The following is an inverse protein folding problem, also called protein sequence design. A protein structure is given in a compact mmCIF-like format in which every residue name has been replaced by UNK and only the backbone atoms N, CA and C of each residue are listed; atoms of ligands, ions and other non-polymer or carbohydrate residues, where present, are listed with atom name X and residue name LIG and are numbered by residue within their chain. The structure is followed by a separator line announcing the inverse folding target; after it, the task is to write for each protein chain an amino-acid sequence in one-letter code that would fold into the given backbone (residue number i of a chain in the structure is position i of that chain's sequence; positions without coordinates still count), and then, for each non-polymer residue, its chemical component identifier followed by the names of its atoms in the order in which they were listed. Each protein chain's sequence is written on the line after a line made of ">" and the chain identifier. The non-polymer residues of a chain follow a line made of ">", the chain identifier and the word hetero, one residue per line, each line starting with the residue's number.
data_IF_577700340468
#
_entry.id   IF_577700340468
#
_cell.length_a   1.000
_cell.length_b   1.000
_cell.length_c   1.000
_cell.angle_alpha   90.00
_cell.angle_beta   90.00
_cell.angle_gamma   90.00
#
_symmetry.space_group_name_H-M   'P 1'
#
loop_
_entity.id
_entity.type
_entity.pdbx_description
1 polymer ?
#
# COMPACT_ATOMS: atom_id res chain seq x y z
N UNK A 1 2.41 21.18 -0.73
CA UNK A 1 3.49 20.78 0.43
C UNK A 1 3.05 19.39 1.13
N UNK A 2 2.43 19.29 2.32
CA UNK A 2 2.15 18.66 3.61
C UNK A 2 1.58 17.06 2.27
N UNK A 3 0.34 17.58 1.46
CA UNK A 3 -0.09 16.31 1.13
C UNK A 3 0.54 15.26 0.13
N UNK A 4 1.47 16.37 -0.81
CA UNK A 4 2.20 15.75 -1.50
C UNK A 4 3.26 15.23 -0.87
N UNK A 5 4.11 15.56 0.25
CA UNK A 5 4.68 14.75 0.54
C UNK A 5 4.15 12.98 1.20
N UNK A 6 2.97 13.04 1.53
CA UNK A 6 2.33 12.11 1.93
C UNK A 6 1.94 11.50 0.42
N UNK A 7 1.81 11.59 -0.66
CA UNK A 7 1.58 11.24 -2.22
C UNK A 7 2.87 11.09 -2.73
N UNK A 8 3.79 10.68 -2.38
CA UNK A 8 4.69 11.21 -3.08
C UNK A 8 5.69 10.05 -4.52
N UNK A 9 4.72 9.38 -5.23
CA UNK A 9 4.51 8.52 -5.94
C UNK A 9 4.35 9.76 -7.54
N UNK A 10 3.51 10.40 -6.87
CA UNK A 10 2.30 11.11 -7.98
C UNK A 10 3.32 12.60 -8.22
N UNK A 11 3.70 13.24 -9.19
CA UNK A 11 3.72 14.58 -9.47
C UNK A 11 2.81 15.41 -8.51
N UNK A 12 3.97 16.42 -8.21
CA UNK A 12 3.30 17.84 -7.36
C UNK A 12 1.94 18.49 -8.12
N UNK A 13 1.78 18.53 -9.53
CA UNK A 13 0.73 18.86 -10.11
C UNK A 13 -0.50 18.08 -9.78
N UNK A 14 -0.51 16.79 -10.30
CA UNK A 14 -1.40 15.74 -10.51
C UNK A 14 -1.76 15.20 -9.26
N UNK A 15 -1.22 15.38 -7.51
CA UNK A 15 -1.29 15.48 -6.16
C UNK A 15 -2.64 17.03 -6.01
N UNK A 16 -1.79 18.13 -6.59
CA UNK A 16 -2.30 19.34 -5.96
C UNK A 16 -4.04 19.28 -6.40
N UNK A 17 -4.16 19.28 -7.83
CA UNK A 17 -5.17 18.77 -8.90
C UNK A 17 -6.43 17.67 -8.43
N UNK A 18 -6.26 16.69 -8.28
CA UNK A 18 -6.60 15.83 -7.61
C UNK A 18 -7.35 16.01 -6.47
N UNK A 19 -6.46 16.35 -5.49
CA UNK A 19 -6.88 16.61 -3.48
C UNK A 19 -7.78 17.75 -4.08
N UNK A 20 -7.19 19.49 -4.81
CA UNK A 20 -8.21 20.13 -4.21
C UNK A 20 -9.74 20.36 -5.17
N UNK A 21 -9.72 19.82 -6.54
CA UNK A 21 -10.79 18.86 -6.86
C UNK A 21 -11.73 17.94 -5.80
N UNK A 22 -11.50 16.88 -5.39
CA UNK A 22 -11.53 15.81 -4.57
C UNK A 22 -12.66 16.60 -3.28
N UNK A 23 -11.24 17.53 -2.30
CA UNK A 23 -11.63 17.84 -1.12
C UNK A 23 -12.90 19.15 -1.11
N UNK A 24 -13.10 19.95 -2.23
CA UNK A 24 -14.29 20.39 -2.92
C UNK A 24 -16.02 19.37 -2.81
N UNK A 25 -15.86 18.57 -2.93
CA UNK A 25 -16.84 17.74 -3.04
C UNK A 25 -17.21 16.97 -1.99
N UNK A 26 -16.50 16.48 -1.47
CA UNK A 26 -16.39 15.69 0.10
C UNK A 26 -15.16 15.15 0.94
N UNK A 27 -15.15 15.71 2.22
CA UNK A 27 -14.45 15.74 3.32
C UNK A 27 -13.02 14.42 3.05
N UNK A 28 -12.15 14.79 3.29
CA UNK A 28 -11.48 14.16 2.95
C UNK A 28 -11.38 12.92 4.01
N UNK A 29 -11.42 13.25 5.01
CA UNK A 29 -11.71 12.14 6.02
C UNK A 29 -12.84 11.20 5.93
N UNK A 30 -14.00 11.74 5.38
CA UNK A 30 -15.24 11.46 4.70
C UNK A 30 -14.89 10.28 3.71
N UNK A 31 -14.22 11.05 2.38
CA UNK A 31 -13.40 10.37 1.28
C UNK A 31 -12.69 9.28 1.29
N UNK A 32 -12.15 8.67 2.41
CA UNK A 32 -10.96 7.82 3.65
C UNK A 32 -11.82 6.98 4.03
N UNK A 33 -12.69 7.43 4.61
CA UNK A 33 -13.59 6.32 5.72
C UNK A 33 -14.76 5.57 4.26
N UNK A 34 -14.96 6.38 3.28
CA UNK A 34 -15.93 5.34 2.05
C UNK A 34 -15.24 4.69 1.56
N UNK A 35 -14.10 5.22 0.92
CA UNK A 35 -12.88 4.44 0.31
C UNK A 35 -12.51 2.54 1.05
N UNK A 36 -12.50 2.78 2.28
CA UNK A 36 -12.50 1.63 3.13
C UNK A 36 -13.61 1.11 3.07
N UNK A 37 -14.85 1.46 3.25
CA UNK A 37 -16.00 0.64 3.36
C UNK A 37 -16.16 0.21 2.18
N UNK A 38 -15.86 0.76 0.50
CA UNK A 38 -15.88 -0.09 -0.34
C UNK A 38 -15.26 -1.08 -0.64
N UNK A 39 -13.95 -1.21 0.21
CA UNK A 39 -12.68 -2.51 0.27
C UNK A 39 -13.83 -3.33 1.03
N UNK A 40 -13.78 -2.80 1.74
CA UNK A 40 -14.91 -4.23 2.88
C UNK A 40 -15.79 -4.58 2.24
N UNK A 41 -16.74 -3.58 1.89
CA UNK A 41 -18.15 -4.53 0.90
C UNK A 41 -17.56 -4.81 -0.23
N UNK A 42 -16.38 -4.84 -1.49
CA UNK A 42 -15.50 -5.62 -2.38
C UNK A 42 -15.39 -7.09 -1.47
N UNK A 43 -14.36 -7.18 -0.08
CA UNK A 43 -14.26 -8.02 0.14
C UNK A 43 -15.31 -9.15 0.74
N UNK A 44 -16.75 -8.57 1.61
CA UNK A 44 -17.92 -8.93 1.36
C UNK A 44 -18.43 -9.93 0.04
N UNK A 45 -18.54 -9.18 -0.94
CA UNK A 45 -18.98 -9.40 -2.02
C UNK A 45 -18.08 -10.94 -2.71
N UNK A 46 -16.66 -10.52 -2.71
CA UNK A 46 -15.75 -11.95 -3.72
C UNK A 46 -15.48 -13.16 -2.19
N UNK A 47 -15.02 -12.26 -1.42
CA UNK A 47 -14.75 -13.48 -0.29
C UNK A 47 -15.12 -14.23 1.02
N UNK A 48 -16.72 -14.00 1.01
CA UNK A 48 -17.46 -14.57 1.77
C UNK A 48 -17.46 -16.31 2.15
N UNK A 49 -17.19 -16.83 1.16
CA UNK A 49 -17.23 -18.46 0.81
C UNK A 49 -15.52 -18.78 1.56
N UNK A 50 -14.79 -18.11 1.39
CA UNK A 50 -13.31 -18.44 2.06
C UNK A 50 -13.77 -18.71 3.55
N UNK A 51 -12.60 -19.51 3.97
CA UNK A 51 -12.76 -20.46 5.18
C UNK A 51 -11.56 -19.97 5.85
N UNK A 52 -11.17 -19.56 7.55
CA UNK A 52 -10.27 -19.03 8.15
C UNK A 52 -9.61 -17.89 7.79
N UNK A 53 -11.28 -16.69 7.19
CA UNK A 53 -10.43 -15.28 7.21
C UNK A 53 -10.93 -14.44 8.61
N UNK A 54 -11.29 -14.90 9.76
CA UNK A 54 -11.04 -14.29 10.99
C UNK A 54 -9.39 -14.84 11.51
N UNK A 55 -8.78 -15.78 11.34
CA UNK A 55 -7.37 -16.12 11.63
C UNK A 55 -6.47 -15.49 10.82
N UNK A 56 -6.57 -15.31 9.76
CA UNK A 56 -6.31 -14.13 8.46
C UNK A 56 -5.83 -12.87 8.93
N UNK A 57 -7.17 -12.41 9.29
CA UNK A 57 -7.31 -11.09 10.06
C UNK A 57 -6.20 -10.91 11.27
N UNK A 58 -6.75 -12.00 11.94
CA UNK A 58 -5.81 -11.94 13.57
C UNK A 58 -3.97 -11.50 13.14
N UNK A 59 -3.70 -12.57 12.10
CA UNK A 59 -2.65 -12.72 11.95
C UNK A 59 -1.64 -11.48 11.11
N UNK A 60 -2.66 -11.11 10.29
CA UNK A 60 -2.31 -9.61 9.73
C UNK A 60 -2.27 -8.66 10.65
N UNK A 61 -3.14 -8.31 11.32
CA UNK A 61 -3.31 -7.59 12.28
C UNK A 61 -1.97 -7.57 13.23
N UNK A 62 -1.54 -8.06 13.47
CA UNK A 62 0.17 -8.46 14.19
C UNK A 62 0.57 -7.46 13.71
N UNK A 63 0.97 -8.19 12.58
CA UNK A 63 2.27 -7.46 11.17
C UNK A 63 2.01 -5.79 11.04
N UNK A 64 0.54 -5.33 11.28
CA UNK A 64 0.34 -4.00 10.97
C UNK A 64 0.42 -3.38 12.28
N UNK A 65 0.40 -3.82 13.50
CA UNK A 65 0.08 -3.33 14.91
C UNK A 65 1.68 -2.81 14.92
N UNK A 66 2.39 -3.53 14.57
CA UNK A 66 4.23 -3.73 14.98
C UNK A 66 4.85 -3.11 13.99
N UNK A 67 4.77 -2.36 13.02
CA UNK A 67 5.18 -1.49 12.35
C UNK A 67 5.14 -0.55 12.54
N UNK A 68 6.15 0.15 12.62
CA UNK A 68 6.58 1.66 12.65
C UNK A 68 6.02 2.50 11.79
N UNK A 69 5.40 2.86 12.24
CA UNK A 69 4.34 4.35 11.49
C UNK A 69 4.80 6.21 11.18
N UNK A 70 6.32 6.05 11.96
CA UNK A 70 7.03 7.41 11.59
C UNK A 70 7.28 7.30 9.88
N UNK A 71 7.20 8.40 9.22
CA UNK A 71 7.23 8.60 7.54
C UNK A 71 6.23 8.22 6.92
N UNK A 72 5.40 7.08 7.87
CA UNK A 72 4.65 6.47 6.80
C UNK A 72 2.95 6.75 7.19
N UNK A 73 2.45 8.22 6.41
CA UNK A 73 1.84 8.80 6.51
C UNK A 73 0.22 7.64 5.98
N UNK A 74 0.27 8.09 4.63
CA UNK A 74 -0.87 6.74 3.91
C UNK A 74 -1.28 5.70 5.03
N UNK A 75 0.17 4.60 4.94
CA UNK A 75 -0.45 3.80 6.11
C UNK A 75 -1.19 4.12 7.17
N UNK A 76 -0.29 4.71 7.89
CA UNK A 76 -0.98 5.30 9.41
C UNK A 76 -2.59 5.49 9.19
N UNK A 77 -2.89 6.45 7.87
CA UNK A 77 -3.95 6.95 7.34
C UNK A 77 -5.08 5.76 7.12
N UNK A 78 -4.79 4.84 6.61
CA UNK A 78 -6.10 3.95 6.03
C UNK A 78 -5.72 3.05 7.65
N UNK A 79 -4.78 2.31 7.85
CA UNK A 79 -4.61 1.68 8.93
C UNK A 79 -5.50 2.00 10.12
N UNK A 80 -5.71 3.30 10.18
CA UNK A 80 -6.87 4.02 11.67
C UNK A 80 -8.28 3.89 11.31
N UNK A 81 -9.05 3.43 10.16
CA UNK A 81 -10.24 3.59 9.78
C UNK A 81 -10.62 1.78 10.80
N UNK A 82 -12.40 2.28 10.96
CA UNK A 82 -12.49 1.06 11.90
C UNK A 82 -12.55 -0.22 10.74
N UNK A 83 -12.18 -1.57 12.00
CA UNK A 83 -12.55 -2.96 11.47
C UNK A 83 -13.56 -3.39 11.08
N UNK A 84 -14.00 -4.04 9.63
CA UNK A 84 -15.39 -4.44 9.86
C UNK A 84 -15.48 -5.62 10.60
N UNK A 85 -16.84 -5.94 10.78
CA UNK A 85 -17.25 -6.61 11.53
C UNK A 85 -17.54 -8.07 11.00
N UNK A 86 -17.84 -8.01 9.61
CA UNK A 86 -18.18 -9.30 8.69
C UNK A 86 -16.35 -9.39 8.41
N UNK A 87 -16.04 -10.76 8.90
CA UNK A 87 -14.53 -11.42 8.27
C UNK A 87 -13.93 -11.09 7.10
N UNK A 88 -15.08 -11.45 5.46
CA UNK A 88 -14.67 -11.10 4.60
C UNK A 88 -13.83 -9.67 4.01
N UNK A 89 -15.09 -8.63 4.57
CA UNK A 89 -14.37 -7.44 4.80
C UNK A 89 -13.44 -6.97 5.46
N UNK A 90 -13.57 -7.29 6.48
CA UNK A 90 -12.32 -7.40 7.46
C UNK A 90 -10.89 -7.81 6.87
N UNK A 91 -11.05 -9.16 5.91
CA UNK A 91 -9.94 -9.78 4.87
C UNK A 91 -9.64 -8.81 4.17
N UNK A 92 -10.25 -8.48 3.17
CA UNK A 92 -9.91 -7.04 2.20
C UNK A 92 -9.43 -6.19 2.58
N UNK A 93 -9.95 -5.52 3.63
CA UNK A 93 -9.34 -4.37 4.48
C UNK A 93 -7.75 -4.55 4.68
N UNK A 94 -7.63 -5.03 5.79
CA UNK A 94 -6.18 -5.51 5.83
C UNK A 94 -5.41 -5.96 4.98
N UNK A 95 -5.62 -6.63 4.05
CA UNK A 95 -4.68 -6.99 2.74
C UNK A 95 -4.66 -5.45 2.01
N UNK A 96 -5.54 -5.04 1.75
CA UNK A 96 -5.72 -3.33 1.48
C UNK A 96 -4.26 -2.21 2.40
N UNK A 97 -4.63 -2.31 3.83
CA UNK A 97 -3.31 -2.25 4.75
C UNK A 97 -2.03 -2.81 4.99
N UNK A 98 -1.73 -4.30 4.10
CA UNK A 98 -0.54 -4.49 4.15
C UNK A 98 -0.08 -3.97 2.63
N UNK A 99 -0.97 -4.03 1.84
CA UNK A 99 -0.36 -3.23 0.62
C UNK A 99 0.14 -1.80 1.18
N UNK A 100 -0.07 -1.01 1.37
CA UNK A 100 -0.42 0.54 1.80
C UNK A 100 0.81 0.37 2.33
N UNK A 101 1.27 -0.37 3.23
CA UNK A 101 2.25 -0.46 4.48
C UNK A 101 3.87 -0.21 3.55
N UNK A 102 3.73 -1.48 2.40
CA UNK A 102 4.49 -1.82 1.92
C UNK A 102 5.03 -0.54 0.87
N UNK A 103 3.83 0.00 -0.03
CA UNK A 103 3.94 1.12 -0.41
C UNK A 103 4.76 2.17 0.35
N UNK A 104 4.40 2.46 1.55
CA UNK A 104 4.80 3.89 2.22
C UNK A 104 6.14 3.09 2.48
N UNK A 105 6.74 2.44 2.52
CA UNK A 105 8.15 1.60 2.96
C UNK A 105 8.88 2.22 2.42
N UNK A 106 8.42 1.60 0.91
CA UNK A 106 9.07 1.87 -0.18
C UNK A 106 9.41 2.79 -0.37
N UNK A 107 8.35 3.96 -0.40
CA UNK A 107 8.52 5.00 -0.76
C UNK A 107 9.76 6.03 0.03
N UNK A 108 9.66 6.09 1.40
CA UNK A 108 10.90 6.17 2.55
C UNK A 108 12.31 5.37 2.15
N UNK A 109 12.26 4.49 1.29
CA UNK A 109 13.29 3.27 0.93
C UNK A 109 13.72 4.27 -0.14
N UNK A 110 13.06 4.62 -0.83
CA UNK A 110 13.55 5.61 -2.17
C UNK A 110 14.00 6.08 -2.25
N UNK A 111 13.44 7.39 -1.25
CA UNK A 111 14.16 9.08 -0.52
C UNK A 111 15.89 8.46 0.19
N UNK A 112 15.78 6.92 1.22
CA UNK A 112 16.86 7.06 1.51
C UNK A 112 17.86 6.62 0.68
N UNK A 113 17.47 5.50 -0.37
CA UNK A 113 18.09 5.10 -1.46
C UNK A 113 18.91 6.33 -2.54
N UNK A 114 18.28 7.62 -2.09
CA UNK A 114 19.09 8.33 -3.39
C UNK A 114 18.04 8.03 -4.29
N UNK A 115 17.05 7.95 -4.66
CA UNK A 115 16.51 7.84 -5.86
C UNK A 115 14.86 8.64 -5.39
N UNK A 116 14.36 9.35 -6.94
CA UNK A 116 12.92 10.30 -6.71
C UNK A 116 12.42 8.72 -7.21
N UNK A 117 10.79 9.16 -6.47
CA UNK A 117 9.65 8.71 -7.24
C UNK A 117 9.71 8.17 -8.42
N UNK A 118 9.39 9.59 -9.27
CA UNK A 118 10.02 9.75 -11.14
C UNK A 118 10.80 8.77 -11.57
N UNK A 119 12.14 8.74 -11.05
CA UNK A 119 13.03 8.05 -11.50
C UNK A 119 12.93 6.37 -11.22
N UNK A 120 12.47 6.06 -10.21
CA UNK A 120 11.53 4.53 -9.94
C UNK A 120 10.50 3.91 -10.75
N UNK A 121 9.96 4.89 -11.09
CA UNK A 121 8.60 4.63 -11.89
C UNK A 121 9.17 4.48 -13.44
N UNK A 122 10.28 4.93 -14.34
CA UNK A 122 11.37 4.96 -14.88
C UNK A 122 11.98 3.66 -15.03
N UNK A 123 12.60 3.46 -13.86
CA UNK A 123 13.07 2.10 -14.15
C UNK A 123 12.61 1.02 -14.20
N UNK A 124 11.40 1.43 -13.21
CA UNK A 124 10.75 -0.29 -13.34
C UNK A 124 9.42 -0.53 -14.14
N UNK A 125 8.95 0.46 -14.19
CA UNK A 125 7.01 1.00 -14.95
C UNK A 125 7.51 2.34 -15.59
N UNK A 126 8.68 1.96 -16.97
CA UNK A 126 8.47 3.23 -17.85
C UNK A 126 7.46 3.19 -18.80
N UNK A 127 6.59 2.61 -18.93
CA UNK A 127 5.43 2.78 -19.51
C UNK A 127 3.91 3.53 -18.55
N UNK A 128 4.38 3.78 -17.36
CA UNK A 128 3.56 3.74 -16.68
C UNK A 128 3.57 5.46 -16.04
N UNK A 129 4.45 5.96 -15.93
CA UNK A 129 5.22 7.41 -15.91
C UNK A 129 4.15 8.79 -16.23
N UNK A 130 3.54 8.62 -17.03
CA UNK A 130 2.43 9.84 -17.47
C UNK A 130 1.12 9.11 -16.66
N UNK A 131 1.14 8.28 -16.30
CA UNK A 131 -0.37 8.04 -14.81
C UNK A 131 -0.14 8.77 -13.54
N UNK A 132 1.34 8.69 -13.29
CA UNK A 132 1.56 9.27 -11.89
C UNK A 132 1.88 11.11 -12.12
N UNK A 133 1.65 11.35 -13.61
CA UNK A 133 1.59 12.84 -13.81
C UNK A 133 3.10 13.18 -14.07
N UNK A 134 3.85 11.89 -13.99
CA UNK A 134 5.02 12.55 -14.85
C UNK A 134 5.33 12.85 -16.79
N UNK A 135 5.85 13.99 -17.10
CA UNK A 135 6.13 14.13 -18.41
C UNK A 135 7.31 12.96 -19.09
N UNK A 136 7.60 13.61 -20.07
CA UNK A 136 8.83 13.27 -20.96
C UNK A 136 10.21 13.69 -20.31
N UNK A 137 10.59 12.41 -19.85
CA UNK A 137 12.13 13.07 -18.82
C UNK A 137 13.58 12.12 -19.36
N UNK A 138 14.83 12.24 -18.70
CA UNK A 138 15.70 11.48 -18.99
C UNK A 138 15.68 10.10 -18.86
N UNK A 139 15.94 9.15 -19.82
CA UNK A 139 15.96 7.90 -19.31
C UNK A 139 16.90 7.62 -18.01
N UNK A 140 16.50 6.31 -17.00
CA UNK A 140 17.42 6.49 -16.54
C UNK A 140 18.78 5.65 -16.53
N UNK A 141 19.21 6.04 -15.72
CA UNK A 141 21.12 5.99 -15.49
C UNK A 141 21.46 4.43 -14.84
N UNK A 142 22.69 4.19 -14.73
CA UNK A 142 23.02 2.66 -14.37
C UNK A 142 22.97 3.03 -12.40
N UNK A 143 23.01 4.28 -12.35
CA UNK A 143 23.16 4.05 -10.90
C UNK A 143 21.43 4.64 -10.55
N UNK A 144 20.76 5.56 -11.16
CA UNK A 144 19.55 5.14 -10.69
C UNK A 144 19.34 3.22 -11.20
N UNK A 145 19.34 2.67 -11.67
CA UNK A 145 19.29 1.54 -11.14
C UNK A 145 19.58 0.64 -10.06
N UNK A 146 20.91 0.77 -9.99
CA UNK A 146 21.50 0.79 -8.87
C UNK A 146 20.62 1.21 -7.34
N UNK A 147 20.53 2.61 -7.27
CA UNK A 147 19.61 2.99 -6.16
C UNK A 147 18.21 2.49 -6.14
N UNK A 148 17.59 1.87 -7.11
CA UNK A 148 16.51 1.34 -6.85
C UNK A 148 16.22 -0.07 -6.44
N UNK A 149 17.99 -0.73 -7.04
CA UNK A 149 17.74 -2.02 -6.57
C UNK A 149 18.02 -1.70 -4.72
N UNK A 150 18.76 -0.89 -4.40
CA UNK A 150 19.13 -0.67 -2.89
C UNK A 150 18.14 -0.28 -2.29
N UNK A 151 16.88 0.42 -2.56
CA UNK A 151 15.45 0.85 -2.10
C UNK A 151 14.97 -0.23 -2.15
N UNK A 152 14.59 -1.37 -3.20
CA UNK A 152 14.37 -3.08 -2.74
C UNK A 152 14.86 -4.00 -1.80
N UNK A 153 16.13 -3.60 -1.57
CA UNK A 153 16.36 -4.34 -0.47
C UNK A 153 15.90 -3.46 1.00
N UNK A 154 16.50 -2.23 0.83
CA UNK A 154 16.10 -1.99 2.06
C UNK A 154 14.76 -2.12 2.58
N UNK A 155 13.49 -1.80 1.67
CA UNK A 155 12.28 -2.10 1.94
C UNK A 155 11.96 -3.51 2.48
N UNK A 156 12.82 -4.24 1.79
CA UNK A 156 12.26 -5.80 2.24
C UNK A 156 13.07 -6.02 4.36
N UNK A 157 14.32 -5.06 4.07
CA UNK A 157 14.72 -5.24 5.13
C UNK A 157 14.12 -4.20 6.78
N UNK A 158 13.63 -3.23 5.95
CA UNK A 158 12.41 -2.62 6.83
C UNK A 158 11.06 -3.35 7.61
N UNK A 159 10.55 -4.26 6.21
CA UNK A 159 9.24 -5.25 6.50
C UNK A 159 10.04 -6.50 8.00
N UNK A 160 11.12 -6.58 7.75
CA UNK A 160 11.48 -7.88 8.38
C UNK A 160 10.87 -7.89 9.95
N UNK A 161 11.02 -6.82 10.79
CA UNK A 161 10.64 -6.82 12.10
C UNK A 161 9.39 -6.20 12.24
N UNK A 162 8.28 -6.17 11.63
CA UNK A 162 6.82 -6.16 11.37
C UNK A 162 6.20 -7.80 11.07
N UNK A 163 7.05 -8.12 10.26
CA UNK A 163 6.76 -9.91 9.80
C UNK A 163 7.32 -10.84 10.45
N UNK A 164 8.44 -10.16 11.42
CA UNK A 164 8.92 -11.48 12.52
C UNK A 164 7.84 -11.80 13.43
N UNK A 165 6.65 -10.48 13.71
CA UNK A 165 5.38 -11.08 14.83
C UNK A 165 4.66 -11.95 14.77
N UNK A 166 4.49 -12.50 13.35
CA UNK A 166 3.65 -14.19 12.70
C UNK A 166 4.85 -15.45 13.25
N UNK A 167 4.10 -16.25 13.50
CA UNK A 167 4.48 -17.56 13.69
C UNK A 167 4.47 -18.63 12.10
N UNK A 168 5.80 -19.30 11.44
CA UNK A 168 5.43 -19.72 10.45
C UNK A 168 4.28 -20.40 9.83
N UNK A 169 3.06 -21.11 10.74
CA UNK A 169 2.01 -21.16 10.60
C UNK A 169 0.76 -20.13 10.13
N UNK A 170 1.13 -18.94 11.10
CA UNK A 170 0.58 -18.04 10.86
C UNK A 170 1.01 -17.24 9.39
N UNK A 171 2.11 -17.46 8.80
CA UNK A 171 2.75 -17.22 7.67
C UNK A 171 2.03 -17.66 6.24
N UNK A 172 1.81 -19.13 6.56
CA UNK A 172 1.76 -20.03 5.57
C UNK A 172 0.21 -20.05 5.66
N UNK A 173 -0.61 -19.76 6.59
CA UNK A 173 -2.00 -19.15 6.94
C UNK A 173 -2.52 -17.76 5.93
N UNK A 174 -1.40 -17.07 6.02
CA UNK A 174 -1.35 -15.83 5.05
C UNK A 174 -1.11 -15.82 3.81
N UNK A 175 -0.17 -16.85 3.25
CA UNK A 175 0.08 -17.19 2.42
C UNK A 175 -1.13 -17.46 1.11
N UNK A 176 -1.61 -18.75 1.95
CA UNK A 176 -2.20 -19.54 1.40
C UNK A 176 -3.93 -19.06 1.20
N UNK A 177 -4.38 -18.19 2.24
CA UNK A 177 -5.32 -17.08 2.44
C UNK A 177 -5.82 -15.95 1.12
N UNK A 178 -3.97 -15.45 0.90
CA UNK A 178 -3.77 -14.63 -0.34
C UNK A 178 -4.22 -14.94 -1.85
N UNK A 179 -3.31 -16.15 -1.78
CA UNK A 179 -3.48 -17.01 -2.68
C UNK A 179 -4.66 -17.26 -3.59
N UNK A 180 -6.00 -17.90 -2.55
CA UNK A 180 -7.26 -18.38 -2.40
C UNK A 180 -7.92 -17.30 -2.92
N UNK A 181 -7.65 -15.91 -2.12
CA UNK A 181 -8.54 -14.63 -2.54
C UNK A 181 -7.76 -14.44 -4.34
N UNK A 182 -6.56 -14.45 -4.42
CA UNK A 182 -6.01 -13.82 -5.88
C UNK A 182 -6.81 -14.44 -6.92
N UNK A 183 -6.79 -16.25 -6.57
CA UNK A 183 -7.83 -17.71 -7.62
C UNK A 183 -9.71 -17.05 -7.88
N UNK A 184 -9.95 -16.25 -6.75
CA UNK A 184 -11.19 -16.30 -6.42
C UNK A 184 -11.21 -14.53 -7.85
N UNK A 185 -10.42 -14.00 -8.28
CA UNK A 185 -10.40 -12.52 -8.85
C UNK A 185 -9.60 -12.83 -9.93
N UNK A 186 -8.91 -14.15 -10.43
CA UNK A 186 -8.76 -14.19 -11.87
C UNK A 186 -9.65 -14.88 -12.59
N UNK A 187 -11.57 -15.07 -11.67
CA UNK A 187 -12.36 -15.98 -12.71
C UNK A 187 -12.99 -14.61 -13.27
#
# INVERSE_FOLDING_TARGET
>A
EVVESAMGYFSKATVQKIWNSAKDILPPRVAGHEYILCSQNFGVDKFSTLPHLNEYVEATKKIITAQERSSLALFSGIAAEPISKNPAGAAMQVTSVLREMRGSIHLSALFSSGITAEMAHRVKRPNDTSFFGWEDGPNPTEDDRYNWGKAEALTNDLLIPAWSTVSDSEGDLILSTVKKMQAILAN
#
